data_IF_205722931206
#
_entry.id   IF_205722931206
#
_cell.length_a   1.000
_cell.length_b   1.000
_cell.length_c   1.000
_cell.angle_alpha   90.00
_cell.angle_beta   90.00
_cell.angle_gamma   90.00
#
_symmetry.space_group_name_H-M   'P 1'
#
loop_
_entity.id
_entity.type
_entity.pdbx_description
1 polymer ?
#
# COMPACT_ATOMS: atom_id res chain seq x y z
N UNK A 1 20.93 24.79 -0.94
CA UNK A 1 20.76 24.21 -2.26
C UNK A 1 19.28 24.67 -2.63
N UNK A 2 19.59 25.77 -3.78
CA UNK A 2 18.67 26.44 -4.22
C UNK A 2 17.71 25.02 -4.84
N UNK A 3 16.36 24.84 -4.12
CA UNK A 3 15.81 23.63 -4.89
C UNK A 3 15.26 24.61 -6.22
N UNK A 4 15.47 23.68 -7.30
CA UNK A 4 15.29 23.82 -8.59
C UNK A 4 13.58 24.33 -8.43
N UNK A 5 12.45 25.17 -8.56
CA UNK A 5 11.67 25.32 -8.65
C UNK A 5 10.79 23.80 -9.68
N UNK A 6 10.09 23.10 -9.23
CA UNK A 6 9.47 22.58 -10.38
C UNK A 6 8.52 23.00 -11.20
N UNK A 7 8.23 23.45 -12.22
CA UNK A 7 7.11 24.28 -12.99
C UNK A 7 6.51 23.85 -13.93
N UNK A 8 5.28 23.38 -14.50
CA UNK A 8 4.48 23.21 -15.37
C UNK A 8 2.87 23.44 -15.64
N UNK A 9 2.51 23.25 -16.69
CA UNK A 9 1.57 23.48 -17.23
C UNK A 9 0.75 22.66 -17.86
N UNK A 10 -0.60 23.00 -17.66
CA UNK A 10 -1.83 22.01 -17.70
C UNK A 10 -2.57 22.80 -18.94
N UNK A 11 -2.53 22.45 -19.90
CA UNK A 11 -3.72 23.17 -21.67
C UNK A 11 -4.83 23.11 -21.34
N UNK A 12 -5.46 21.76 -20.70
CA UNK A 12 -6.97 21.36 -20.80
C UNK A 12 -7.46 22.22 -19.65
N UNK A 13 -9.07 21.95 -19.48
CA UNK A 13 -10.01 22.26 -18.58
C UNK A 13 -9.43 21.40 -16.89
N UNK A 14 -9.14 22.06 -15.93
CA UNK A 14 -9.02 21.22 -14.17
C UNK A 14 -10.56 21.23 -14.08
N UNK A 15 -11.10 19.96 -14.05
CA UNK A 15 -12.28 20.01 -12.69
C UNK A 15 -12.42 20.13 -11.38
N UNK A 16 -13.02 20.45 -10.36
CA UNK A 16 -13.71 20.99 -9.76
C UNK A 16 -12.32 20.39 -8.75
N UNK A 17 -13.05 18.88 -8.31
CA UNK A 17 -12.26 17.78 -7.59
C UNK A 17 -10.89 17.58 -7.62
N UNK A 18 -10.61 17.26 -9.43
CA UNK A 18 -9.02 17.37 -9.19
C UNK A 18 -8.29 18.58 -9.14
N UNK A 19 -8.88 19.94 -9.12
CA UNK A 19 -8.35 21.23 -8.76
C UNK A 19 -8.19 21.24 -7.58
N UNK A 20 -8.79 21.05 -6.27
CA UNK A 20 -9.03 20.60 -5.13
C UNK A 20 -7.54 19.82 -4.78
N UNK A 21 -7.47 18.86 -5.34
CA UNK A 21 -6.46 17.70 -4.81
C UNK A 21 -4.31 18.98 -5.47
N UNK A 22 -5.19 19.27 -6.59
CA UNK A 22 -3.96 19.56 -7.25
C UNK A 22 -3.00 21.17 -6.53
N UNK A 23 -4.05 21.99 -5.64
CA UNK A 23 -3.92 23.31 -4.39
C UNK A 23 -3.45 21.82 -3.55
N UNK A 24 -3.04 21.15 -2.86
CA UNK A 24 -2.66 20.53 -2.19
C UNK A 24 -1.09 20.46 -2.17
N UNK A 25 -1.09 20.21 -3.65
CA UNK A 25 1.16 20.41 -3.94
C UNK A 25 1.12 21.34 -4.49
N UNK A 26 0.59 22.22 -5.34
CA UNK A 26 1.30 22.82 -6.40
C UNK A 26 -0.09 24.39 -6.18
N UNK A 27 1.08 25.66 -6.32
CA UNK A 27 0.63 26.53 -6.69
C UNK A 27 0.10 27.48 -7.96
N UNK A 28 -0.78 27.81 -8.11
CA UNK A 28 -1.67 28.30 -9.10
C UNK A 28 -0.45 29.79 -9.98
N UNK A 29 0.14 29.59 -10.77
CA UNK A 29 0.69 31.48 -10.75
C UNK A 29 0.16 32.04 -12.17
N UNK A 30 -0.89 31.10 -12.52
CA UNK A 30 -2.09 31.68 -13.85
C UNK A 30 -1.94 31.45 -15.10
N UNK A 31 -2.92 31.80 -16.15
CA UNK A 31 -3.13 30.91 -17.44
C UNK A 31 -2.59 32.58 -18.38
N UNK A 32 -1.80 31.34 -19.52
CA UNK A 32 -1.63 32.36 -19.96
C UNK A 32 -1.61 31.56 -21.87
N UNK A 33 -1.45 31.21 -23.24
CA UNK A 33 -1.56 30.80 -24.31
C UNK A 33 -0.80 29.56 -24.27
N UNK A 34 -0.44 28.79 -23.45
CA UNK A 34 0.05 27.38 -23.09
C UNK A 34 -0.99 26.48 -22.11
N UNK A 35 -1.64 27.42 -21.44
CA UNK A 35 -2.64 26.81 -20.40
C UNK A 35 -2.29 27.47 -19.28
N UNK A 36 -2.64 26.68 -17.99
CA UNK A 36 -2.55 27.09 -16.93
C UNK A 36 -1.44 26.53 -16.14
N UNK A 37 -0.64 27.23 -15.91
CA UNK A 37 0.90 27.37 -15.30
C UNK A 37 0.69 26.82 -13.95
N UNK A 38 1.61 25.96 -13.39
CA UNK A 38 1.60 26.27 -11.69
C UNK A 38 3.17 25.80 -11.47
N UNK A 39 3.25 25.85 -10.12
CA UNK A 39 4.69 25.19 -9.30
C UNK A 39 4.27 24.52 -8.15
N UNK A 40 5.14 23.39 -8.23
CA UNK A 40 5.24 22.50 -6.99
C UNK A 40 5.51 23.07 -5.59
N UNK A 41 4.86 22.98 -4.71
CA UNK A 41 4.70 23.79 -3.72
C UNK A 41 5.34 22.67 -2.58
N UNK A 42 6.58 22.13 -2.61
CA UNK A 42 7.50 20.94 -1.98
C UNK A 42 7.05 20.87 -0.43
N UNK A 43 6.94 22.11 0.27
CA UNK A 43 6.39 22.02 1.97
C UNK A 43 5.17 21.55 1.69
N UNK A 44 4.22 22.18 0.98
CA UNK A 44 2.83 21.94 0.96
C UNK A 44 2.37 20.43 0.58
N UNK A 45 2.95 19.96 -0.48
CA UNK A 45 3.56 18.48 -0.92
C UNK A 45 3.80 17.59 0.59
N UNK A 46 4.65 17.99 1.13
CA UNK A 46 4.85 17.35 2.36
C UNK A 46 4.28 17.44 3.32
N UNK A 47 3.47 17.98 3.67
CA UNK A 47 2.84 18.27 4.61
C UNK A 47 1.29 17.77 4.41
N UNK A 48 0.63 17.78 2.95
CA UNK A 48 -0.57 16.97 2.58
C UNK A 48 -0.04 15.45 2.60
N UNK A 49 0.95 14.95 2.04
CA UNK A 49 1.39 13.66 2.31
C UNK A 49 1.60 12.91 3.68
N UNK A 50 2.17 13.71 4.89
CA UNK A 50 2.22 13.51 6.01
C UNK A 50 0.71 13.75 6.73
N UNK A 51 -0.02 14.34 6.33
CA UNK A 51 -1.32 14.37 7.03
C UNK A 51 -2.58 13.29 6.02
N UNK A 52 -2.04 12.47 5.14
CA UNK A 52 -2.76 11.66 4.56
C UNK A 52 -3.95 12.52 4.13
N UNK A 53 -3.32 13.57 3.58
CA UNK A 53 -4.86 14.42 2.45
C UNK A 53 -4.64 14.06 1.02
N UNK A 54 -3.22 13.49 0.65
CA UNK A 54 -2.96 13.01 -0.63
C UNK A 54 -2.37 11.93 -0.76
N UNK A 55 -2.45 10.87 -1.40
CA UNK A 55 -0.95 9.85 -1.88
C UNK A 55 -0.47 10.65 -2.93
N UNK A 56 0.49 9.86 -3.02
CA UNK A 56 1.95 10.39 -4.30
C UNK A 56 1.47 9.74 -5.46
N UNK A 57 0.27 8.67 -5.41
CA UNK A 57 -0.57 8.01 -7.01
C UNK A 57 -0.65 9.33 -7.30
N UNK A 58 -2.18 10.37 -6.48
CA UNK A 58 -2.75 11.37 -6.86
C UNK A 58 -2.09 12.59 -7.23
N UNK A 59 -1.08 13.04 -6.79
CA UNK A 59 -0.02 13.87 -7.48
C UNK A 59 0.51 13.12 -8.99
N UNK A 60 0.84 11.61 -8.70
CA UNK A 60 1.20 11.45 -10.50
C UNK A 60 0.15 11.08 -11.72
N UNK A 61 -1.28 10.44 -10.91
CA UNK A 61 -2.41 10.46 -11.43
C UNK A 61 -3.03 11.85 -12.38
N UNK A 62 -3.19 12.82 -11.72
CA UNK A 62 -3.38 14.43 -11.99
C UNK A 62 -2.29 14.29 -12.80
N UNK A 63 -1.16 14.70 -12.71
CA UNK A 63 -0.33 15.50 -13.39
C UNK A 63 -0.17 14.34 -14.71
N UNK A 64 0.02 13.07 -14.92
CA UNK A 64 -0.21 11.89 -15.71
C UNK A 64 -1.37 12.38 -17.01
N UNK A 65 -2.45 12.38 -15.99
CA UNK A 65 -4.24 12.66 -16.54
C UNK A 65 -4.21 13.66 -17.48
N UNK A 66 -3.99 14.81 -17.08
CA UNK A 66 -4.02 15.86 -17.46
C UNK A 66 -2.51 16.64 -18.31
N UNK A 67 -1.90 15.52 -19.22
CA UNK A 67 -0.63 15.57 -19.44
C UNK A 67 0.19 17.25 -19.36
N UNK A 68 0.84 16.90 -18.32
CA UNK A 68 1.08 17.88 -17.78
C UNK A 68 2.67 18.14 -18.20
N UNK A 69 2.70 19.52 -18.78
CA UNK A 69 4.44 19.94 -19.36
C UNK A 69 5.34 20.72 -18.43
N UNK A 70 5.93 19.78 -18.23
CA UNK A 70 6.87 20.80 -17.14
C UNK A 70 8.03 21.59 -17.88
N UNK A 71 8.30 22.44 -17.19
CA UNK A 71 9.21 24.21 -17.94
C UNK A 71 10.62 23.29 -17.49
N UNK A 72 10.63 23.20 -15.80
CA UNK A 72 11.59 23.38 -15.08
C UNK A 72 11.26 21.82 -14.64
N UNK A 73 12.59 21.26 -14.44
CA UNK A 73 12.60 20.13 -13.74
C UNK A 73 11.68 18.74 -14.58
N UNK A 74 11.35 17.74 -14.29
CA UNK A 74 10.93 16.66 -15.10
C UNK A 74 9.79 15.67 -14.48
N UNK A 75 9.03 14.85 -14.66
CA UNK A 75 8.43 13.54 -13.76
C UNK A 75 9.51 12.77 -13.03
N UNK A 76 10.28 12.48 -13.61
CA UNK A 76 11.66 11.94 -12.61
C UNK A 76 11.62 12.98 -11.57
N UNK A 77 12.00 14.33 -11.59
CA UNK A 77 12.61 15.31 -10.67
C UNK A 77 11.35 14.85 -9.29
N UNK A 78 10.33 14.88 -9.64
CA UNK A 78 9.10 14.93 -9.05
C UNK A 78 9.10 13.41 -8.41
N UNK A 79 9.29 12.46 -9.05
CA UNK A 79 9.17 11.57 -8.43
C UNK A 79 10.42 11.53 -6.88
N UNK A 80 11.97 11.43 -7.56
CA UNK A 80 13.18 11.88 -6.72
C UNK A 80 12.38 13.10 -5.67
N UNK A 81 11.51 13.74 -5.72
CA UNK A 81 11.15 14.37 -4.64
C UNK A 81 10.17 13.82 -3.28
N UNK A 82 8.71 13.01 -4.55
CA UNK A 82 8.19 11.94 -3.80
C UNK A 82 8.84 11.07 -3.04
N UNK A 83 9.71 10.44 -3.56
CA UNK A 83 10.39 9.46 -3.14
C UNK A 83 11.34 9.74 -1.55
N UNK A 84 11.62 10.73 -1.46
CA UNK A 84 12.85 11.38 -0.69
C UNK A 84 11.98 11.63 0.43
N UNK A 85 10.24 12.35 0.28
CA UNK A 85 9.63 12.60 1.57
C UNK A 85 8.30 11.26 1.84
N UNK A 86 8.05 10.30 0.74
CA UNK A 86 7.02 9.63 1.29
C UNK A 86 7.96 9.04 2.32
N UNK A 87 7.00 7.99 3.28
CA UNK A 87 7.64 7.54 4.33
C UNK A 87 7.60 6.10 3.98
N UNK A 88 8.99 5.75 3.85
CA UNK A 88 9.47 4.74 3.56
C UNK A 88 9.78 3.50 4.46
N UNK A 89 9.00 2.27 5.00
CA UNK A 89 9.49 1.38 5.64
C UNK A 89 10.01 0.28 5.13
N UNK A 90 11.30 -0.46 5.49
CA UNK A 90 11.71 -1.86 5.22
C UNK A 90 11.56 -2.29 5.96
N UNK A 91 10.99 -3.84 5.26
CA UNK A 91 10.47 -4.74 6.63
C UNK A 91 11.11 -6.33 6.31
N UNK A 92 11.85 -6.79 7.31
CA UNK A 92 13.08 -7.47 7.08
C UNK A 92 12.92 -8.78 8.23
N UNK A 93 13.63 -10.02 8.13
CA UNK A 93 13.77 -11.11 9.06
C UNK A 93 14.75 -11.26 9.58
N UNK A 94 14.61 -10.56 10.85
CA UNK A 94 15.87 -11.47 12.01
C UNK A 94 16.12 -12.44 12.47
N UNK A 95 16.64 -13.47 12.03
CA UNK A 95 15.75 -15.05 12.69
C UNK A 95 14.81 -15.32 12.95
N UNK A 96 13.95 -15.38 14.34
CA UNK A 96 12.45 -15.40 13.85
C UNK A 96 11.36 -14.07 14.54
N UNK A 97 12.60 -13.02 14.61
CA UNK A 97 11.37 -11.76 13.97
C UNK A 97 11.43 -11.10 12.94
N UNK A 98 10.10 -10.49 12.69
CA UNK A 98 10.16 -9.73 11.39
C UNK A 98 10.05 -7.86 11.91
N UNK A 99 10.93 -7.29 11.62
CA UNK A 99 11.62 -5.80 11.89
C UNK A 99 11.11 -5.21 10.80
N UNK A 100 10.39 -4.03 11.06
CA UNK A 100 10.34 -2.57 10.77
C UNK A 100 10.63 -1.46 10.86
N UNK A 101 11.17 -1.02 9.49
CA UNK A 101 12.32 -0.49 9.74
C UNK A 101 11.85 0.78 9.07
N UNK A 102 11.57 2.10 9.73
CA UNK A 102 10.77 3.08 8.97
C UNK A 102 11.93 3.98 8.62
N UNK A 103 12.23 4.60 7.34
CA UNK A 103 12.88 5.81 6.98
C UNK A 103 12.69 6.89 7.66
N UNK A 104 11.61 7.43 8.12
CA UNK A 104 11.05 8.62 8.72
C UNK A 104 10.36 8.40 9.73
N UNK A 105 9.99 9.40 10.93
CA UNK A 105 8.53 9.68 11.77
C UNK A 105 7.44 8.66 11.66
N UNK A 106 6.78 8.27 11.46
CA UNK A 106 5.67 7.91 11.24
C UNK A 106 4.21 8.28 12.05
N UNK A 107 4.83 8.84 13.02
CA UNK A 107 3.76 9.18 14.37
C UNK A 107 2.27 8.61 13.85
N UNK A 108 1.18 9.33 13.70
CA UNK A 108 -0.11 8.39 13.29
C UNK A 108 -0.62 7.63 12.69
N UNK A 109 0.36 7.24 11.43
CA UNK A 109 0.08 6.44 10.34
C UNK A 109 -0.11 5.07 11.13
N UNK A 110 0.79 4.55 12.15
CA UNK A 110 0.70 3.43 12.37
C UNK A 110 0.77 3.27 14.21
N UNK A 111 -0.18 4.44 14.73
CA UNK A 111 -1.14 4.34 15.74
C UNK A 111 -1.83 3.12 16.69
N UNK A 112 -2.84 2.97 15.44
CA UNK A 112 -3.55 1.76 15.65
C UNK A 112 -2.73 0.60 15.85
N UNK A 113 -1.97 0.36 14.54
CA UNK A 113 -1.24 -1.12 15.24
C UNK A 113 -0.41 -0.75 16.20
N UNK A 114 0.19 0.19 17.03
CA UNK A 114 0.95 -0.18 18.26
C UNK A 114 0.08 -0.19 18.81
N UNK A 115 -0.98 0.31 19.55
CA UNK A 115 -2.41 0.65 20.09
C UNK A 115 -2.90 -1.05 20.54
N UNK A 116 -3.20 -1.92 19.20
CA UNK A 116 -3.56 -2.90 19.08
C UNK A 116 -2.63 -3.95 19.58
N UNK A 117 -1.21 -3.34 19.80
CA UNK A 117 -0.31 -4.58 20.28
C UNK A 117 0.44 -5.11 19.18
N UNK A 118 0.00 -4.95 17.87
CA UNK A 118 0.22 -5.86 16.75
C UNK A 118 1.54 -5.01 16.31
N UNK A 119 2.11 -3.70 16.93
CA UNK A 119 3.68 -3.57 16.62
C UNK A 119 4.54 -2.74 18.18
N UNK A 120 5.33 -3.16 17.94
CA UNK A 120 6.52 -3.22 19.44
C UNK A 120 7.47 -2.22 19.02
N UNK A 121 7.72 -1.53 19.20
CA UNK A 121 9.03 -0.30 19.55
C UNK A 121 10.26 -1.25 20.53
N UNK A 122 11.12 -1.26 19.05
CA UNK A 122 12.36 -1.39 20.12
C UNK A 122 13.37 -0.22 20.06
N UNK A 123 13.27 0.39 21.40
CA UNK A 123 14.16 1.38 21.49
C UNK A 123 15.88 1.54 20.74
N UNK A 124 16.76 0.48 21.10
CA UNK A 124 17.27 0.26 20.95
C UNK A 124 18.02 0.08 19.75
N UNK A 125 17.23 -0.95 19.19
CA UNK A 125 17.12 -1.13 17.52
C UNK A 125 16.98 0.26 16.69
N UNK A 126 15.82 0.71 17.43
CA UNK A 126 14.85 1.83 16.39
C UNK A 126 14.33 1.21 15.60
N UNK A 127 13.69 0.12 15.60
CA UNK A 127 13.05 -0.64 14.75
C UNK A 127 11.34 -0.80 15.69
N UNK A 128 10.22 -1.22 14.61
CA UNK A 128 9.07 -2.17 15.03
C UNK A 128 9.25 -3.11 14.99
N UNK A 129 8.87 -4.63 15.45
CA UNK A 129 9.05 -5.47 15.89
C UNK A 129 7.27 -5.75 15.90
N UNK A 130 7.23 -6.64 14.46
CA UNK A 130 5.93 -7.56 14.45
C UNK A 130 5.45 -8.47 15.65
N UNK A 131 4.45 -7.76 16.47
CA UNK A 131 4.52 -9.14 17.97
C UNK A 131 4.10 -10.56 17.68
N UNK A 132 3.46 -11.19 16.34
CA UNK A 132 2.74 -11.91 15.97
C UNK A 132 2.78 -12.23 14.47
N UNK A 133 3.41 -13.41 13.45
CA UNK A 133 3.82 -13.04 12.31
C UNK A 133 2.65 -13.63 11.47
N UNK A 134 1.13 -13.89 11.99
CA UNK A 134 -0.18 -13.58 11.48
C UNK A 134 -0.33 -12.43 11.08
N UNK A 135 -0.09 -11.28 11.79
CA UNK A 135 -0.44 -9.83 11.36
C UNK A 135 0.46 -9.81 9.84
N UNK A 136 1.27 -10.22 9.52
CA UNK A 136 2.34 -10.04 8.78
C UNK A 136 1.64 -8.88 7.20
N UNK A 137 0.46 -10.31 6.62
CA UNK A 137 0.15 -9.55 5.60
C UNK A 137 -0.64 -8.40 5.81
N UNK A 138 -1.31 -8.57 6.95
CA UNK A 138 -2.21 -7.41 6.94
C UNK A 138 -1.92 -6.03 7.26
N UNK A 139 -0.51 -6.10 7.91
CA UNK A 139 0.45 -5.18 8.42
C UNK A 139 0.99 -4.30 6.87
N UNK A 140 1.48 -5.56 6.18
CA UNK A 140 1.75 -4.85 5.14
C UNK A 140 1.04 -4.04 3.80
N UNK A 141 -0.62 -4.96 3.84
CA UNK A 141 -1.65 -4.30 3.31
C UNK A 141 -1.72 -3.13 3.70
N UNK A 142 -2.10 -2.93 4.91
CA UNK A 142 -2.69 -1.59 5.72
C UNK A 142 -1.53 -0.28 6.01
N UNK A 143 -0.24 -0.77 6.08
CA UNK A 143 0.81 0.59 5.34
C UNK A 143 0.63 0.75 4.16
N UNK A 144 0.97 -0.25 2.94
CA UNK A 144 0.39 0.18 1.75
C UNK A 144 -0.71 1.51 1.47
N UNK A 145 -1.81 0.64 1.88
CA UNK A 145 -3.92 1.65 1.62
C UNK A 145 -3.09 2.93 2.55
N UNK A 146 -1.81 2.96 2.98
CA UNK A 146 -2.37 4.20 3.98
C UNK A 146 -1.15 5.38 3.51
N UNK A 147 -0.34 4.77 1.84
CA UNK A 147 0.51 5.45 1.14
C UNK A 147 1.86 5.44 1.70
N UNK A 148 2.59 4.37 2.04
CA UNK A 148 3.55 3.75 2.87
C UNK A 148 4.23 3.40 1.81
N UNK A 149 5.59 3.44 1.42
CA UNK A 149 6.29 2.79 0.18
C UNK A 149 7.01 1.43 0.93
N UNK A 150 6.07 0.36 0.95
CA UNK A 150 6.41 -1.05 1.70
C UNK A 150 7.85 -2.05 0.59
N UNK A 151 8.71 -1.57 1.43
CA UNK A 151 9.82 -2.79 0.80
C UNK A 151 10.62 -4.04 1.78
N UNK A 152 9.30 -4.67 1.32
CA UNK A 152 9.72 -6.47 1.89
C UNK A 152 10.69 -6.80 1.35
N UNK A 153 11.77 -7.39 2.17
CA UNK A 153 12.89 -8.14 2.38
C UNK A 153 13.01 -9.40 2.88
N UNK A 154 11.67 -9.98 3.38
CA UNK A 154 11.23 -11.34 4.24
C UNK A 154 11.40 -12.13 3.45
N UNK A 155 11.30 -12.19 2.20
CA UNK A 155 11.17 -13.44 1.00
C UNK A 155 9.47 -14.06 1.40
N UNK A 156 8.76 -13.70 2.14
CA UNK A 156 7.66 -14.08 2.53
C UNK A 156 6.78 -14.25 0.90
N UNK A 157 5.46 -15.28 0.53
CA UNK A 157 5.14 -14.94 0.06
C UNK A 157 3.52 -15.46 0.62
N UNK A 158 2.36 -14.40 0.17
CA UNK A 158 0.93 -14.69 0.28
C UNK A 158 0.30 -15.97 -0.22
N UNK A 159 0.80 -16.19 -1.28
CA UNK A 159 0.50 -17.53 -1.91
C UNK A 159 1.78 -18.32 -1.86
N UNK A 160 2.09 -19.91 -1.84
CA UNK A 160 2.85 -20.57 -2.13
C UNK A 160 2.32 -21.90 -3.34
N UNK A 161 2.55 -21.42 -4.46
CA UNK A 161 2.22 -22.42 -5.15
C UNK A 161 2.69 -23.80 -5.18
N UNK A 162 1.73 -24.70 -4.92
CA UNK A 162 2.22 -25.97 -5.15
C UNK A 162 2.78 -26.39 -6.44
N UNK A 163 3.72 -27.30 -5.77
CA UNK A 163 4.71 -27.97 -6.75
C UNK A 163 3.80 -28.95 -8.49
N UNK A 164 2.87 -29.21 -7.58
CA UNK A 164 1.61 -30.62 -8.37
C UNK A 164 0.26 -29.63 -8.29
N UNK A 165 -0.05 -29.78 -9.69
CA UNK A 165 -1.91 -29.19 -9.97
C UNK A 165 -2.96 -30.53 -9.28
N UNK A 166 -3.24 -30.25 -7.97
CA UNK A 166 -4.17 -31.64 -8.26
C UNK A 166 -5.31 -31.31 -8.75
N UNK A 167 -5.78 -32.52 -9.01
CA UNK A 167 -7.00 -32.63 -10.25
C UNK A 167 -7.36 -33.23 -9.26
N UNK A 168 -9.10 -32.79 -8.18
CA UNK A 168 -10.13 -33.66 -8.03
C UNK A 168 -11.35 -33.94 -8.36
N UNK A 169 -10.79 -35.10 -9.07
CA UNK A 169 -11.88 -36.13 -9.69
C UNK A 169 -13.21 -36.51 -8.98
N UNK A 170 -13.63 -36.29 -7.60
CA UNK A 170 -14.78 -36.81 -7.15
C UNK A 170 -15.67 -35.77 -7.12
N UNK A 171 -17.05 -36.72 -6.44
CA UNK A 171 -18.02 -35.20 -6.12
C UNK A 171 -18.11 -34.76 -4.45
N UNK A 172 -18.49 -33.70 -4.46
CA UNK A 172 -18.30 -33.28 -2.76
C UNK A 172 -19.81 -33.38 -2.48
N UNK A 173 -19.89 -34.10 -1.13
CA UNK A 173 -21.48 -34.25 -0.74
C UNK A 173 -21.81 -32.59 -0.51
N UNK A 174 -23.20 -32.72 0.01
CA UNK A 174 -24.03 -31.18 -0.45
C UNK A 174 -23.48 -30.71 1.03
N UNK A 175 -23.14 -31.52 2.08
CA UNK A 175 -22.97 -30.58 3.51
C UNK A 175 -21.26 -30.15 3.35
N UNK A 176 -20.51 -30.86 2.26
CA UNK A 176 -18.90 -30.47 1.92
C UNK A 176 -19.19 -29.22 1.24
N UNK A 177 -19.72 -29.05 0.07
CA UNK A 177 -20.40 -28.25 -1.07
C UNK A 177 -20.67 -26.66 -0.19
N UNK A 178 -21.73 -26.72 1.00
CA UNK A 178 -21.88 -25.57 1.66
C UNK A 178 -20.86 -25.05 3.00
N UNK A 179 -20.25 -26.02 3.66
CA UNK A 179 -18.78 -26.03 3.74
C UNK A 179 -17.87 -25.55 3.30
N UNK A 180 -17.64 -25.36 1.79
CA UNK A 180 -16.62 -24.86 1.35
C UNK A 180 -17.21 -23.59 0.79
N UNK A 181 -18.50 -23.28 0.32
CA UNK A 181 -18.61 -21.78 0.25
C UNK A 181 -19.09 -21.51 1.49
N UNK A 182 -19.19 -21.26 2.47
CA UNK A 182 -19.14 -20.86 3.64
C UNK A 182 -18.07 -20.34 3.89
N UNK A 183 -16.73 -21.03 3.54
CA UNK A 183 -15.40 -21.04 4.16
C UNK A 183 -14.74 -20.08 2.39
N UNK A 184 -14.92 -20.46 1.68
CA UNK A 184 -14.68 -18.91 0.74
C UNK A 184 -15.73 -17.83 0.46
N UNK A 185 -17.18 -17.69 1.12
CA UNK A 185 -17.58 -16.39 1.48
C UNK A 185 -16.67 -15.95 2.60
N UNK A 186 -15.97 -16.60 3.35
CA UNK A 186 -15.37 -15.80 4.69
C UNK A 186 -14.15 -15.66 4.18
N UNK A 187 -13.46 -15.32 2.76
CA UNK A 187 -12.21 -14.96 2.23
C UNK A 187 -11.48 -16.48 2.66
N UNK A 188 -11.76 -17.26 2.65
CA UNK A 188 -10.98 -18.53 3.58
C UNK A 188 -10.43 -18.32 4.53
N UNK A 189 -10.94 -17.66 5.64
CA UNK A 189 -10.54 -17.46 6.88
C UNK A 189 -11.31 -18.37 7.86
N UNK A 190 -10.99 -18.92 8.85
CA UNK A 190 -11.74 -19.87 9.94
C UNK A 190 -11.54 -20.99 9.58
N UNK A 191 -12.11 -21.97 10.30
CA UNK A 191 -12.45 -23.60 10.29
C UNK A 191 -13.67 -24.38 9.72
N UNK A 192 -13.52 -25.64 8.98
CA UNK A 192 -14.28 -26.14 8.93
C UNK A 192 -14.22 -27.23 9.73
N UNK A 193 -15.39 -28.03 10.81
CA UNK A 193 -15.21 -28.99 11.48
C UNK A 193 -16.52 -29.79 11.01
N UNK A 194 -15.57 -31.51 10.53
CA UNK A 194 -16.34 -32.21 10.55
C UNK A 194 -16.18 -33.51 11.48
N UNK A 195 -17.38 -34.73 11.66
CA UNK A 195 -16.74 -35.97 12.26
C UNK A 195 -15.66 -36.64 11.75
N UNK A 196 -15.48 -37.56 12.10
CA UNK A 196 -14.62 -38.74 11.66
C UNK A 196 -15.42 -39.32 10.74
N UNK A 197 -15.03 -39.78 9.73
CA UNK A 197 -15.71 -40.48 8.44
C UNK A 197 -16.48 -39.81 7.33
N UNK A 198 -16.52 -38.72 7.64
CA UNK A 198 -17.06 -37.51 6.87
C UNK A 198 -16.44 -37.35 5.69
N UNK A 199 -15.21 -37.44 5.39
CA UNK A 199 -14.68 -37.07 3.71
C UNK A 199 -13.64 -35.76 4.14
N UNK A 200 -13.22 -35.36 5.16
CA UNK A 200 -12.49 -34.13 5.87
C UNK A 200 -11.58 -34.11 4.69
N UNK A 201 -10.39 -35.30 4.39
CA UNK A 201 -9.37 -35.13 2.99
C UNK A 201 -10.11 -34.81 1.80
N UNK A 202 -11.45 -35.58 1.59
CA UNK A 202 -12.01 -35.19 0.14
C UNK A 202 -12.15 -33.46 -0.10
N UNK A 203 -12.66 -32.99 1.26
CA UNK A 203 -13.04 -31.57 0.78
C UNK A 203 -11.71 -30.68 1.10
N UNK A 204 -10.67 -31.02 1.87
CA UNK A 204 -9.94 -29.85 1.64
C UNK A 204 -8.65 -30.60 -0.12
N UNK A 205 -8.97 -31.39 -0.19
CA UNK A 205 -7.95 -31.83 -1.70
C UNK A 205 -9.24 -30.96 -2.73
N UNK A 206 -10.38 -31.29 -2.40
CA UNK A 206 -11.43 -30.35 -3.35
C UNK A 206 -11.05 -28.47 -3.17
N UNK A 207 -10.74 -28.67 -2.05
CA UNK A 207 -10.12 -26.88 -1.63
C UNK A 207 -8.77 -26.58 -1.73
N UNK A 208 -8.05 -27.68 -2.59
CA UNK A 208 -6.51 -27.11 -2.89
C UNK A 208 -7.13 -26.70 -4.55
N UNK A 209 -7.35 -25.59 -4.71
CA UNK A 209 -7.08 -25.61 -6.56
C UNK A 209 -6.31 -24.26 -6.92
#
# INVERSE_FOLDING_TARGET
>A
MHSQELVFYIDEWIDEEDYEILKKFARYLGRDYRGSKFVIDVNRLVESLRKGEIKPNDVIDILTGYDAEFVTGSMDTLMEILNKYIPRISIKRVGHEILLQPSTYLGDIIKDLRESGILRYDKDRKVFVLTKPMYFFEVVHTLRSRGLEVVDETGFKERIPLPIKPTFRGSLREYQKEALEAWRRNNYRGVISLPTGAGKTVIAIAAIR
#
